data_IF_061706687930
#
_entry.id   IF_061706687930
#
_cell.length_a   1.000
_cell.length_b   1.000
_cell.length_c   1.000
_cell.angle_alpha   90.00
_cell.angle_beta   90.00
_cell.angle_gamma   90.00
#
_symmetry.space_group_name_H-M   'P 1'
#
loop_
_entity.id
_entity.type
_entity.pdbx_description
1 polymer ?
#
# COMPACT_ATOMS: atom_id res chain seq x y z
N UNK A 1 -57.12 17.63 18.08
CA UNK A 1 -55.68 17.47 17.89
C UNK A 1 -55.75 18.19 16.58
N UNK A 2 -55.44 19.63 16.35
CA UNK A 2 -55.41 20.30 14.93
C UNK A 2 -54.38 19.63 14.27
N UNK A 3 -54.90 19.52 13.08
CA UNK A 3 -54.14 19.13 11.97
C UNK A 3 -52.93 19.12 11.22
N UNK A 4 -52.62 20.83 11.55
CA UNK A 4 -51.33 21.75 11.45
C UNK A 4 -50.35 21.57 12.03
N UNK A 5 -50.63 20.90 13.74
CA UNK A 5 -49.85 20.28 14.55
C UNK A 5 -49.10 19.47 14.27
N UNK A 6 -49.74 18.18 13.15
CA UNK A 6 -49.56 17.10 12.88
C UNK A 6 -48.51 17.17 11.60
N UNK A 7 -48.59 18.08 11.16
CA UNK A 7 -47.86 18.76 9.86
C UNK A 7 -46.18 18.64 10.15
N UNK A 8 -46.49 19.85 11.28
CA UNK A 8 -45.37 20.19 11.98
C UNK A 8 -43.92 19.25 12.51
N UNK A 9 -45.34 18.54 13.28
CA UNK A 9 -44.21 17.32 14.08
C UNK A 9 -43.43 16.30 12.92
N UNK A 10 -44.55 15.71 12.28
CA UNK A 10 -43.85 15.08 10.82
C UNK A 10 -42.63 15.55 10.00
N UNK A 11 -42.89 17.37 9.60
CA UNK A 11 -41.91 17.74 9.61
C UNK A 11 -40.56 17.72 9.66
N UNK A 12 -40.32 17.37 11.31
CA UNK A 12 -39.25 17.43 12.17
C UNK A 12 -38.73 16.41 12.35
N UNK A 13 -39.50 15.23 12.32
CA UNK A 13 -39.27 13.60 12.44
C UNK A 13 -38.73 13.64 10.94
N UNK A 14 -39.12 13.98 9.93
CA UNK A 14 -38.28 13.66 8.86
C UNK A 14 -37.07 14.10 8.95
N UNK A 15 -36.56 15.76 9.35
CA UNK A 15 -35.55 16.13 9.16
C UNK A 15 -34.00 15.51 10.50
N UNK A 16 -34.94 15.06 11.35
CA UNK A 16 -33.48 14.05 12.17
C UNK A 16 -33.28 12.86 12.14
N UNK A 17 -34.25 12.01 10.84
CA UNK A 17 -33.59 10.85 10.04
C UNK A 17 -32.47 10.83 9.38
N UNK A 18 -33.01 12.01 8.83
CA UNK A 18 -31.43 12.08 7.66
C UNK A 18 -30.34 12.45 8.03
N UNK A 19 -30.00 13.28 8.75
CA UNK A 19 -29.24 13.47 9.81
C UNK A 19 -27.98 11.85 10.46
N UNK A 20 -28.82 10.85 10.66
CA UNK A 20 -28.18 9.84 11.06
C UNK A 20 -27.82 9.01 9.94
N UNK A 21 -27.70 9.07 8.80
CA UNK A 21 -27.04 7.94 7.55
C UNK A 21 -25.76 7.81 8.25
N UNK A 22 -25.40 6.57 9.08
CA UNK A 22 -24.23 5.72 8.79
C UNK A 22 -23.05 6.54 8.12
N UNK A 23 -22.31 7.28 8.29
CA UNK A 23 -21.03 7.71 7.70
C UNK A 23 -20.41 6.24 7.54
N UNK A 24 -20.18 6.06 6.14
CA UNK A 24 -19.68 4.51 5.72
C UNK A 24 -18.37 5.17 5.91
N UNK A 25 -17.62 4.88 7.04
CA UNK A 25 -15.87 5.54 6.91
C UNK A 25 -15.61 4.51 5.80
N UNK A 26 -15.61 4.85 4.57
CA UNK A 26 -14.86 4.05 3.64
C UNK A 26 -13.37 4.40 3.82
N UNK A 27 -12.57 2.65 4.40
CA UNK A 27 -11.33 2.83 5.02
C UNK A 27 -10.38 2.97 3.66
N UNK A 28 -9.91 4.18 4.55
CA UNK A 28 -9.11 4.74 3.13
C UNK A 28 -7.81 4.35 3.14
N UNK A 29 -7.82 3.63 1.13
CA UNK A 29 -7.11 3.03 0.65
C UNK A 29 -5.19 3.11 1.19
N UNK A 30 -4.61 1.97 1.45
CA UNK A 30 -3.41 2.41 2.04
C UNK A 30 -2.74 2.36 1.01
N UNK A 31 -1.75 3.09 0.72
CA UNK A 31 -0.97 3.05 -0.77
C UNK A 31 0.78 2.35 -0.26
N UNK A 32 1.06 2.39 -0.42
CA UNK A 32 3.16 1.84 -0.35
C UNK A 32 3.75 2.04 -2.05
N UNK A 33 4.78 2.78 -1.65
CA UNK A 33 5.61 2.39 -2.74
C UNK A 33 6.80 1.31 -2.56
N UNK A 34 6.72 0.63 -3.60
CA UNK A 34 7.75 -0.52 -3.62
C UNK A 34 9.13 -0.17 -4.32
N UNK A 35 9.95 -0.37 -3.84
CA UNK A 35 11.21 0.48 -4.34
C UNK A 35 12.00 -1.22 -4.60
N UNK A 36 12.47 -1.79 -5.95
CA UNK A 36 13.14 -2.95 -6.45
C UNK A 36 14.30 -2.43 -6.99
N UNK A 37 15.65 -3.21 -6.07
CA UNK A 37 16.90 -3.11 -6.79
C UNK A 37 17.02 -3.79 -8.04
N UNK A 38 16.04 -4.10 -9.03
CA UNK A 38 15.82 -4.65 -10.24
C UNK A 38 15.76 -3.56 -11.38
N UNK A 39 16.20 -3.90 -12.59
CA UNK A 39 15.57 -2.86 -14.08
C UNK A 39 14.49 -3.72 -14.36
N UNK A 40 13.70 -2.86 -14.69
CA UNK A 40 12.48 -3.41 -15.59
C UNK A 40 13.16 -4.55 -16.81
N UNK A 41 13.97 -4.58 -17.44
CA UNK A 41 14.47 -5.27 -18.40
C UNK A 41 14.77 -6.82 -17.85
N UNK A 42 15.08 -7.00 -16.44
CA UNK A 42 14.80 -8.13 -15.70
C UNK A 42 13.39 -8.54 -15.30
N UNK A 43 12.50 -8.82 -16.42
CA UNK A 43 11.17 -9.51 -16.66
C UNK A 43 10.78 -10.27 -14.77
N UNK A 44 11.81 -11.19 -14.80
CA UNK A 44 11.75 -12.62 -13.97
C UNK A 44 11.49 -11.28 -12.57
N UNK A 45 12.01 -10.86 -11.92
CA UNK A 45 12.49 -10.21 -10.80
C UNK A 45 11.71 -8.78 -10.50
N UNK A 46 11.78 -8.30 -11.44
CA UNK A 46 11.15 -7.23 -11.53
C UNK A 46 9.52 -7.16 -11.59
N UNK A 47 9.10 -8.37 -12.48
CA UNK A 47 7.80 -8.92 -12.65
C UNK A 47 7.12 -9.90 -11.41
N UNK A 48 8.26 -10.55 -10.25
CA UNK A 48 7.75 -10.87 -9.33
C UNK A 48 7.07 -9.78 -7.90
N UNK A 49 7.66 -8.13 -8.23
CA UNK A 49 6.89 -7.33 -7.70
C UNK A 49 5.57 -6.82 -8.02
N UNK A 50 5.84 -6.72 -9.29
CA UNK A 50 4.21 -6.52 -10.41
C UNK A 50 3.29 -7.42 -9.82
N UNK A 51 3.62 -8.63 -9.97
CA UNK A 51 2.89 -10.13 -9.74
C UNK A 51 2.27 -9.69 -8.38
N UNK A 52 3.58 -9.35 -7.50
CA UNK A 52 2.79 -9.29 -6.03
C UNK A 52 2.32 -8.44 -5.59
N UNK A 53 2.11 -6.82 -6.46
CA UNK A 53 1.35 -5.68 -6.37
C UNK A 53 -0.29 -5.84 -7.03
N UNK A 54 -0.34 -6.40 -8.02
CA UNK A 54 -1.64 -7.21 -8.85
C UNK A 54 -2.05 -8.04 -7.42
N UNK A 55 -1.67 -8.96 -6.72
CA UNK A 55 -2.42 -9.97 -6.07
C UNK A 55 -2.66 -9.11 -4.49
N UNK A 56 -1.53 -8.55 -4.02
CA UNK A 56 -2.24 -7.80 -2.91
C UNK A 56 -3.60 -6.55 -3.29
N UNK A 57 -3.50 -6.35 -4.42
CA UNK A 57 -4.53 -5.06 -4.81
C UNK A 57 -5.51 -6.03 -5.03
N UNK A 58 -6.00 -6.95 -5.67
CA UNK A 58 -6.92 -8.50 -5.85
C UNK A 58 -7.38 -8.73 -4.36
N UNK A 59 -6.38 -9.34 -3.86
CA UNK A 59 -6.70 -9.58 -2.15
C UNK A 59 -7.21 -8.48 -0.96
N UNK A 60 -6.95 -7.37 -1.18
CA UNK A 60 -7.56 -6.48 -0.52
C UNK A 60 -8.73 -6.01 -0.74
N UNK A 61 -9.50 -6.02 -2.32
CA UNK A 61 -10.46 -5.56 -2.64
C UNK A 61 -10.03 -4.28 -2.93
N UNK A 62 -9.08 -3.53 -3.54
CA UNK A 62 -8.47 -2.80 -3.63
C UNK A 62 -8.46 -1.46 -2.63
N UNK A 63 -8.21 -1.92 -1.32
CA UNK A 63 -7.84 -1.20 -0.17
C UNK A 63 -6.38 -0.97 0.24
N UNK A 64 -5.53 -2.31 -0.83
CA UNK A 64 -4.44 -2.05 -0.16
C UNK A 64 -3.61 -1.64 -1.67
N UNK A 65 -2.88 -0.91 -2.43
CA UNK A 65 -2.24 -0.83 -3.39
C UNK A 65 -0.98 -0.05 -3.09
N UNK A 66 0.22 -1.68 -3.80
CA UNK A 66 1.20 -1.35 -4.05
C UNK A 66 1.86 -0.81 -5.48
N UNK A 67 2.56 0.47 -5.21
CA UNK A 67 3.09 0.96 -6.38
C UNK A 67 4.52 0.65 -6.91
N UNK A 68 5.12 0.21 -8.04
CA UNK A 68 6.06 -0.54 -8.18
C UNK A 68 6.99 0.06 -8.73
N UNK A 69 8.24 0.50 -8.65
CA UNK A 69 9.34 1.32 -8.98
C UNK A 69 10.49 0.55 -9.47
N UNK A 70 10.98 0.58 -10.45
CA UNK A 70 12.51 -0.04 -10.57
C UNK A 70 13.63 0.77 -10.27
N UNK A 71 14.50 -0.13 -10.44
CA UNK A 71 15.80 0.66 -9.80
C UNK A 71 15.90 1.49 -10.47
N UNK A 72 16.56 2.56 -9.69
CA UNK A 72 16.91 4.02 -10.21
C UNK A 72 15.45 4.97 -10.75
N UNK A 73 14.28 4.69 -10.03
CA UNK A 73 13.19 5.38 -10.34
C UNK A 73 13.05 6.09 -8.92
N UNK A 74 13.12 6.06 -7.85
CA UNK A 74 12.89 6.39 -6.49
C UNK A 74 14.65 6.00 -5.77
N UNK A 75 14.99 5.09 -5.99
CA UNK A 75 16.09 5.00 -4.68
C UNK A 75 17.32 3.87 -6.19
N UNK A 76 18.14 4.15 -5.58
CA UNK A 76 19.55 3.72 -6.30
C UNK A 76 19.30 1.83 -6.01
N UNK A 77 20.21 0.84 -6.61
CA UNK A 77 19.56 -0.66 -6.36
C UNK A 77 20.56 -0.97 -5.27
N UNK A 78 21.73 -0.69 -4.81
CA UNK A 78 22.00 -0.74 -3.67
C UNK A 78 21.66 -0.01 -2.56
N UNK A 79 20.50 0.90 -2.38
CA UNK A 79 20.54 2.08 -1.57
C UNK A 79 19.07 1.42 -0.71
N UNK A 80 18.44 0.20 -0.76
CA UNK A 80 16.92 -0.24 -0.91
C UNK A 80 16.96 0.02 1.02
N UNK A 81 17.89 -0.98 1.55
CA UNK A 81 17.69 -1.19 2.81
C UNK A 81 18.27 0.45 3.06
N UNK A 82 18.56 1.55 3.25
CA UNK A 82 18.48 2.48 3.74
C UNK A 82 17.64 3.25 3.21
N UNK A 83 17.22 3.47 2.43
CA UNK A 83 15.74 3.73 1.94
C UNK A 83 14.78 3.54 2.74
N UNK A 84 14.70 2.11 3.51
CA UNK A 84 13.76 1.53 4.47
C UNK A 84 13.77 2.40 5.69
N UNK A 85 15.23 2.00 5.97
CA UNK A 85 15.65 2.79 7.41
C UNK A 85 15.23 4.10 7.68
N UNK A 86 15.22 4.29 6.62
CA UNK A 86 14.91 6.51 6.68
C UNK A 86 13.59 6.65 6.32
N UNK A 87 13.01 5.88 6.02
CA UNK A 87 10.98 5.66 6.46
C UNK A 87 11.05 6.24 4.69
N UNK A 88 11.98 6.36 3.62
CA UNK A 88 11.49 7.02 2.67
C UNK A 88 10.69 6.26 1.43
N UNK A 89 11.01 4.98 1.69
CA UNK A 89 9.74 4.09 0.87
C UNK A 89 9.45 2.72 1.78
N UNK A 90 8.02 2.89 1.99
CA UNK A 90 7.21 1.82 2.25
C UNK A 90 7.87 0.26 2.43
N UNK A 91 8.28 -0.09 0.93
CA UNK A 91 8.60 -1.55 1.05
C UNK A 91 9.78 -1.43 -0.03
N UNK A 92 10.54 -2.70 -0.02
CA UNK A 92 11.19 -2.59 -0.60
C UNK A 92 12.04 -4.09 -1.31
N UNK A 93 12.25 -4.47 -2.80
CA UNK A 93 12.42 -5.85 -2.76
C UNK A 93 14.27 -5.73 -3.40
N UNK A 94 14.93 -7.00 -2.69
CA UNK A 94 16.38 -6.91 -3.10
C UNK A 94 16.80 -7.86 -2.83
N UNK A 95 17.99 -8.24 -3.39
CA UNK A 95 19.20 -9.09 -3.07
C UNK A 95 19.67 -9.18 -1.79
N UNK A 96 19.88 -10.24 -0.34
CA UNK A 96 20.60 -9.72 0.68
C UNK A 96 21.92 -9.59 0.64
N UNK A 97 22.99 -10.62 -0.74
CA UNK A 97 24.39 -10.38 -1.09
C UNK A 97 24.46 -9.09 -1.59
N UNK A 98 23.78 -8.43 -2.38
CA UNK A 98 23.98 -6.93 -2.39
C UNK A 98 24.66 -6.17 -1.11
N UNK A 99 24.24 -6.42 0.00
CA UNK A 99 24.76 -6.01 1.27
C UNK A 99 25.40 -6.55 2.13
N UNK A 100 26.87 -7.50 1.94
CA UNK A 100 27.25 -8.09 2.13
C UNK A 100 28.75 -7.34 2.67
N UNK A 101 28.56 -6.09 1.92
CA UNK A 101 29.33 -4.93 2.37
C UNK A 101 29.37 -4.46 4.02
N UNK A 102 27.72 -4.36 4.18
CA UNK A 102 27.47 -3.75 5.68
C UNK A 102 27.52 -4.86 6.43
N UNK A 103 26.88 -6.40 6.45
CA UNK A 103 27.52 -7.54 7.12
C UNK A 103 27.82 -8.76 6.17
N UNK A 104 28.59 -9.56 6.05
CA UNK A 104 28.79 -10.76 5.58
C UNK A 104 28.27 -11.56 6.10
N UNK A 105 27.28 -11.91 7.29
CA UNK A 105 26.37 -12.77 7.44
C UNK A 105 25.38 -12.68 6.44
N UNK A 106 25.02 -11.49 5.52
CA UNK A 106 23.98 -11.51 4.70
C UNK A 106 24.35 -12.57 3.25
N UNK A 107 25.46 -12.85 2.81
CA UNK A 107 26.33 -13.78 1.72
C UNK A 107 24.69 -15.05 2.34
N UNK A 108 25.05 -15.57 3.60
CA UNK A 108 23.90 -16.91 3.79
C UNK A 108 23.21 -17.24 3.03
N UNK A 109 22.57 -16.15 2.88
CA UNK A 109 20.85 -16.49 2.76
C UNK A 109 20.86 -16.22 1.10
N UNK A 110 21.73 -16.19 0.25
CA UNK A 110 22.04 -16.66 -0.96
C UNK A 110 22.78 -17.94 -1.29
N UNK A 111 23.69 -18.58 -0.59
CA UNK A 111 24.37 -19.07 -0.30
C UNK A 111 24.02 -20.72 -0.19
N UNK A 112 22.66 -20.69 0.84
CA UNK A 112 22.26 -21.85 0.74
C UNK A 112 21.07 -22.71 -0.04
N UNK A 113 21.36 -23.57 -0.91
CA UNK A 113 20.66 -24.67 -1.73
C UNK A 113 19.33 -24.92 -1.64
#
# INVERSE_FOLDING_TARGET
MDRRSLIKNAGLAGVLAAGMAPAVHAQAAVRWRLATSFPKSLETLHGCAVKFSETVKALSGGKFEVSVHAAGELVPAFGIVDALADDSIEMGETAAYYYTGKDPSLAFGSCVP
#
